data_IF_598377264255
#
_entry.id   IF_598377264255
#
_cell.length_a   1.000
_cell.length_b   1.000
_cell.length_c   1.000
_cell.angle_alpha   90.00
_cell.angle_beta   90.00
_cell.angle_gamma   90.00
#
_symmetry.space_group_name_H-M   'P 1'
#
loop_
_entity.id
_entity.type
_entity.pdbx_description
1 polymer ?
#
# COMPACT_ATOMS: atom_id res chain seq x y z
N UNK A 1 0.38 -16.35 -3.36
CA UNK A 1 1.98 -16.54 -3.88
C UNK A 1 2.17 -14.96 -3.49
N UNK A 2 3.46 -14.69 -3.14
CA UNK A 2 4.07 -13.54 -2.30
C UNK A 2 3.95 -12.42 -3.34
N UNK A 3 4.07 -10.97 -2.90
CA UNK A 3 4.29 -10.02 -3.42
C UNK A 3 5.80 -10.03 -3.93
N UNK A 4 6.25 -9.46 -4.86
CA UNK A 4 7.50 -9.33 -5.06
C UNK A 4 7.83 -7.66 -5.74
N UNK A 5 8.86 -6.98 -5.18
CA UNK A 5 9.09 -5.73 -5.38
C UNK A 5 10.32 -5.79 -6.84
N UNK A 6 9.30 -5.34 -8.21
CA UNK A 6 9.81 -5.86 -9.80
C UNK A 6 10.16 -4.13 -9.98
N UNK A 7 10.85 -4.44 -11.31
CA UNK A 7 11.23 -3.17 -11.84
C UNK A 7 10.01 -2.31 -12.92
N UNK A 8 9.23 -3.03 -12.53
CA UNK A 8 7.29 -2.17 -13.19
C UNK A 8 7.03 -1.45 -12.22
N UNK A 9 7.46 -1.84 -10.68
CA UNK A 9 6.85 -0.76 -9.61
C UNK A 9 8.17 0.53 -9.48
N UNK A 10 9.42 0.59 -9.89
CA UNK A 10 10.17 1.56 -9.55
C UNK A 10 9.24 2.73 -10.41
N UNK A 11 9.31 4.10 -9.23
CA UNK A 11 9.24 5.29 -9.83
C UNK A 11 9.73 6.17 -9.94
N UNK A 12 11.13 5.98 -9.81
CA UNK A 12 12.31 7.20 -9.92
C UNK A 12 12.16 8.13 -8.67
N UNK A 13 11.24 7.83 -7.60
CA UNK A 13 11.37 8.39 -6.89
C UNK A 13 11.91 7.72 -5.41
N UNK A 14 13.05 8.21 -4.80
CA UNK A 14 13.68 7.10 -3.65
C UNK A 14 13.00 7.16 -2.50
N UNK A 15 12.08 7.91 -2.45
CA UNK A 15 11.26 8.24 -1.03
C UNK A 15 10.60 7.29 -1.25
N UNK A 16 9.57 7.63 -2.30
CA UNK A 16 8.06 6.23 -2.62
C UNK A 16 8.82 4.98 -2.87
N UNK A 17 9.46 4.35 -3.68
CA UNK A 17 10.13 3.45 -3.97
C UNK A 17 10.98 2.73 -2.41
N UNK A 18 11.26 3.37 -1.47
CA UNK A 18 11.72 2.63 -0.62
C UNK A 18 10.60 2.29 0.84
N UNK A 19 9.57 3.09 0.45
CA UNK A 19 8.48 2.47 1.02
C UNK A 19 7.64 1.79 0.67
N UNK A 20 7.13 1.82 -0.49
CA UNK A 20 6.42 0.37 -1.61
C UNK A 20 7.37 -0.75 -0.83
N UNK A 21 8.86 -1.08 -1.00
CA UNK A 21 9.45 -2.05 -0.48
C UNK A 21 9.10 -2.54 0.60
N UNK A 22 8.67 -1.61 2.02
CA UNK A 22 8.49 -1.92 2.96
C UNK A 22 6.75 -2.56 3.00
N UNK A 23 6.05 -1.66 1.90
CA UNK A 23 5.03 -2.46 2.27
C UNK A 23 4.58 -3.57 1.57
N UNK A 24 5.27 -3.85 0.37
CA UNK A 24 5.18 -5.76 -0.20
C UNK A 24 6.15 -6.38 1.15
N UNK A 25 6.52 -5.87 1.82
CA UNK A 25 7.27 -6.84 2.99
C UNK A 25 6.26 -7.32 3.72
N UNK A 26 5.59 -6.33 4.75
CA UNK A 26 4.15 -6.14 5.47
C UNK A 26 3.16 -6.78 4.71
N UNK A 27 2.93 -7.13 3.79
CA UNK A 27 1.55 -7.97 2.90
C UNK A 27 2.62 -9.37 2.60
N UNK A 28 3.74 -9.61 2.66
CA UNK A 28 4.41 -11.20 2.89
C UNK A 28 4.29 -11.43 4.38
N UNK A 29 4.50 -10.69 4.96
CA UNK A 29 4.28 -11.17 6.66
C UNK A 29 3.13 -11.60 6.91
N UNK A 30 2.10 -10.75 6.35
CA UNK A 30 0.90 -11.05 6.93
C UNK A 30 0.22 -12.18 6.22
N UNK A 31 0.41 -12.45 4.91
CA UNK A 31 0.19 -13.69 3.86
C UNK A 31 0.79 -14.87 4.87
N UNK A 32 2.24 -14.75 5.07
CA UNK A 32 2.75 -15.84 6.07
C UNK A 32 2.22 -15.94 7.31
N UNK A 33 1.63 -15.26 8.07
CA UNK A 33 0.92 -15.85 8.94
C UNK A 33 -0.54 -16.15 9.16
N UNK A 34 -0.92 -16.17 7.80
CA UNK A 34 -1.77 -16.84 7.83
C UNK A 34 -2.02 -18.13 7.12
N UNK A 35 -0.53 -18.41 6.97
CA UNK A 35 -0.25 -20.03 6.61
C UNK A 35 -0.48 -20.85 7.24
N UNK A 36 -0.29 -20.57 8.60
CA UNK A 36 -1.09 -21.16 10.35
C UNK A 36 -2.43 -20.90 10.18
N UNK A 37 -3.10 -21.39 9.88
CA UNK A 37 -4.78 -21.45 9.95
C UNK A 37 -5.25 -20.81 11.26
N UNK A 38 -4.76 -21.27 12.42
CA UNK A 38 -4.86 -21.34 13.67
C UNK A 38 -4.47 -20.06 14.76
N UNK A 39 -3.67 -18.91 13.60
CA UNK A 39 -2.91 -17.80 14.05
C UNK A 39 -3.53 -16.49 14.04
N UNK A 40 -4.91 -16.83 14.53
CA UNK A 40 -5.91 -15.32 14.57
C UNK A 40 -4.88 -14.12 14.83
N UNK A 41 -4.42 -14.23 16.42
CA UNK A 41 -3.52 -13.32 16.94
C UNK A 41 -3.03 -13.17 15.94
N UNK A 42 -1.39 -13.80 15.74
CA UNK A 42 -1.05 -13.43 14.65
C UNK A 42 -1.22 -12.75 13.50
N UNK A 43 -2.54 -13.16 12.94
CA UNK A 43 -2.46 -11.92 11.62
C UNK A 43 -2.91 -11.05 11.86
N UNK A 44 -3.72 -10.88 12.88
CA UNK A 44 -4.15 -9.77 13.16
C UNK A 44 -3.61 -8.67 13.86
N UNK A 45 -2.21 -9.17 14.19
CA UNK A 45 -1.04 -8.20 14.70
C UNK A 45 -0.37 -7.62 13.00
N UNK A 46 -0.33 -8.75 12.76
CA UNK A 46 0.47 -8.40 10.93
C UNK A 46 -0.50 -7.40 10.35
N UNK A 47 -1.82 -7.47 10.34
CA UNK A 47 -2.98 -6.52 9.64
C UNK A 47 -2.60 -5.45 10.28
N UNK A 48 -2.48 -5.21 11.78
CA UNK A 48 -2.41 -3.74 12.46
C UNK A 48 -0.97 -3.28 12.17
N UNK A 49 0.02 -3.95 11.89
CA UNK A 49 1.35 -3.15 11.43
C UNK A 49 1.13 -3.11 9.78
N UNK A 50 0.57 -3.78 9.19
CA UNK A 50 0.36 -3.31 7.67
C UNK A 50 -0.53 -1.74 7.24
N UNK A 51 -1.50 -1.80 8.29
CA UNK A 51 -2.84 -0.72 8.49
C UNK A 51 -1.50 0.31 9.09
N UNK A 52 -0.77 0.45 9.97
CA UNK A 52 -0.01 1.08 10.49
C UNK A 52 0.54 1.67 9.55
N UNK A 53 1.53 1.16 8.75
CA UNK A 53 2.62 1.36 7.84
C UNK A 53 1.84 1.63 6.58
N UNK A 54 0.66 1.81 6.62
CA UNK A 54 -0.15 2.23 4.93
C UNK A 54 -0.70 3.57 4.99
N UNK A 55 -1.06 3.86 6.51
CA UNK A 55 -1.40 5.13 6.90
C UNK A 55 -0.28 6.02 6.89
N UNK A 56 0.94 5.46 7.75
CA UNK A 56 2.74 6.65 7.38
C UNK A 56 2.66 6.67 6.36
N UNK A 57 2.76 5.82 4.97
CA UNK A 57 3.27 5.73 3.58
C UNK A 57 2.23 6.94 3.03
N UNK A 58 0.93 6.56 3.29
CA UNK A 58 -0.32 7.46 2.34
C UNK A 58 0.05 9.14 2.68
N UNK A 59 0.45 9.07 4.01
CA UNK A 59 0.44 10.73 4.50
C UNK A 59 2.03 10.71 4.18
N UNK A 60 2.76 10.55 4.00
CA UNK A 60 4.10 11.28 3.64
C UNK A 60 3.79 11.17 1.90
N UNK A 61 3.47 10.57 1.51
CA UNK A 61 2.88 11.00 -0.19
C UNK A 61 2.15 12.15 -0.08
N UNK A 62 0.61 11.76 0.62
CA UNK A 62 -0.13 13.47 0.22
C UNK A 62 0.43 14.58 1.09
N UNK A 63 1.71 14.81 1.98
CA UNK A 63 2.09 15.52 2.06
C UNK A 63 3.23 15.98 0.87
N UNK A 64 3.64 15.15 0.28
CA UNK A 64 4.88 15.24 -0.78
C UNK A 64 4.15 16.12 -1.51
N UNK A 65 2.47 15.66 -2.44
CA UNK A 65 1.55 16.03 -3.47
C UNK A 65 1.33 17.55 -2.69
N UNK A 66 0.95 17.95 -1.95
CA UNK A 66 0.75 19.16 -1.26
C UNK A 66 1.85 20.07 -1.82
N UNK A 67 3.25 19.65 -0.91
CA UNK A 67 4.48 20.26 -1.03
C UNK A 67 4.88 20.84 -2.57
N UNK A 68 4.05 19.65 -3.34
CA UNK A 68 4.88 20.37 -4.88
C UNK A 68 3.43 20.64 -5.88
N UNK A 69 2.27 21.07 -5.24
CA UNK A 69 0.96 21.62 -5.80
C UNK A 69 0.67 20.58 -6.98
N UNK A 70 0.55 19.20 -6.83
CA UNK A 70 0.20 18.11 -7.71
C UNK A 70 -1.18 18.50 -7.39
N UNK A 71 -1.55 18.52 -9.01
CA UNK A 71 -3.13 18.68 -9.17
C UNK A 71 -4.14 17.42 -9.27
N UNK A 72 -3.59 16.28 -9.42
CA UNK A 72 -4.21 14.92 -8.94
C UNK A 72 -4.15 14.38 -7.15
N UNK A 73 -4.08 15.67 -6.65
CA UNK A 73 -3.81 14.98 -5.05
C UNK A 73 -5.64 14.27 -4.58
N UNK A 74 -6.58 14.91 -4.72
CA UNK A 74 -7.83 14.61 -4.32
C UNK A 74 -8.08 13.48 -5.18
N UNK A 75 -7.82 12.99 -6.33
CA UNK A 75 -8.43 11.84 -6.96
C UNK A 75 -7.51 10.72 -5.93
N UNK A 76 -6.18 10.88 -6.22
CA UNK A 76 -5.18 10.17 -5.22
C UNK A 76 -5.60 9.58 -3.97
N UNK A 77 -6.07 11.07 -2.61
CA UNK A 77 -6.42 10.58 -1.63
C UNK A 77 -7.91 9.81 -1.80
N UNK A 78 -9.04 9.57 -2.60
CA UNK A 78 -10.07 9.11 -2.86
C UNK A 78 -9.42 7.55 -3.01
N UNK A 79 -8.36 7.17 -3.76
CA UNK A 79 -7.82 5.88 -3.78
C UNK A 79 -7.17 5.01 -2.46
N UNK A 80 -5.94 6.17 -1.90
CA UNK A 80 -5.47 5.98 -0.22
C UNK A 80 -7.09 5.73 0.60
N UNK A 81 -8.06 6.17 0.29
CA UNK A 81 -8.70 6.01 1.06
C UNK A 81 -9.64 4.67 0.96
N UNK A 82 -9.47 4.11 -0.36
CA UNK A 82 -10.53 2.85 -1.17
C UNK A 82 -9.66 1.64 0.03
N UNK A 83 -8.40 1.70 -0.01
CA UNK A 83 -7.28 0.59 0.44
C UNK A 83 -7.37 0.57 2.29
N UNK A 84 -7.48 2.34 2.39
CA UNK A 84 -7.93 2.21 4.17
C UNK A 84 -9.04 1.26 4.65
N UNK A 85 -10.13 1.95 3.55
CA UNK A 85 -11.56 0.69 3.73
C UNK A 85 -11.41 -0.77 3.89
N UNK A 86 -10.50 -1.17 2.68
CA UNK A 86 -9.94 -2.83 2.59
C UNK A 86 -9.56 -3.47 3.83
N UNK A 87 -9.03 -2.68 4.36
CA UNK A 87 -7.75 -3.05 5.57
C UNK A 87 -8.40 -3.35 6.91
N UNK A 88 -9.44 -2.11 7.02
CA UNK A 88 -10.62 -2.04 7.79
C UNK A 88 -11.39 -3.32 7.89
N UNK A 89 -12.19 -3.32 6.89
CA UNK A 89 -12.42 -5.01 6.18
C UNK A 89 -11.96 -6.28 6.71
N UNK A 90 -10.78 -6.35 6.58
CA UNK A 90 -9.91 -7.15 6.58
C UNK A 90 -9.76 -7.97 8.46
N UNK A 91 -9.22 -6.70 8.75
CA UNK A 91 -9.64 -6.77 10.41
C UNK A 91 -11.69 -7.44 10.92
N UNK A 92 -12.23 -6.91 10.55
CA UNK A 92 -13.87 -7.43 10.79
C UNK A 92 -13.56 -9.08 10.41
N UNK A 93 -12.98 -9.31 9.43
CA UNK A 93 -13.39 -10.96 9.15
C UNK A 93 -12.83 -11.67 9.95
N UNK A 94 -11.11 -11.18 10.10
CA UNK A 94 -10.29 -11.28 11.22
C UNK A 94 -11.04 -11.97 12.76
N UNK A 95 -11.71 -10.87 12.67
CA UNK A 95 -12.80 -10.96 14.58
C UNK A 95 -14.27 -11.86 14.38
N UNK A 96 -14.86 -11.88 13.36
CA UNK A 96 -15.53 -13.08 12.95
C UNK A 96 -15.50 -14.49 12.86
N UNK A 97 -14.64 -14.27 12.05
CA UNK A 97 -14.21 -15.71 11.90
C UNK A 97 -13.19 -16.87 12.47
N UNK A 98 -12.71 -16.11 13.85
CA UNK A 98 -11.97 -16.56 14.91
C UNK A 98 -10.72 -17.13 13.48
N UNK A 99 -10.03 -16.72 12.80
CA UNK A 99 -8.78 -16.58 12.23
C UNK A 99 -8.73 -16.54 10.54
N UNK A 100 -8.00 -16.61 9.78
CA UNK A 100 -7.43 -16.34 8.74
C UNK A 100 -8.17 -17.14 7.33
N UNK A 101 -8.87 -17.23 7.32
CA UNK A 101 -10.11 -17.92 6.13
C UNK A 101 -9.43 -17.93 4.65
N UNK A 102 -9.66 -19.01 3.77
CA UNK A 102 -9.57 -18.20 2.31
C UNK A 102 -10.18 -17.74 2.18
N UNK A 103 -11.11 -16.95 2.17
CA UNK A 103 -11.38 -15.90 1.67
C UNK A 103 -10.91 -14.95 2.34
N UNK A 104 -10.62 -14.81 3.28
CA UNK A 104 -9.13 -13.73 4.41
C UNK A 104 -8.25 -13.57 3.22
N UNK A 105 -7.30 -14.70 2.86
CA UNK A 105 -6.16 -14.80 2.01
C UNK A 105 -6.31 -14.28 0.42
N UNK A 106 -7.50 -14.63 -0.04
CA UNK A 106 -7.68 -14.11 -1.42
C UNK A 106 -8.03 -12.84 -1.35
N UNK A 107 -8.65 -12.19 0.05
CA UNK A 107 -9.00 -10.55 -0.47
C UNK A 107 -8.00 -9.99 -0.21
N UNK A 108 -6.59 -10.50 0.79
CA UNK A 108 -5.48 -9.89 0.91
C UNK A 108 -4.83 -9.67 -0.66
N UNK A 109 -4.86 -10.82 -0.96
CA UNK A 109 -4.35 -10.78 -2.69
C UNK A 109 -4.77 -10.46 -3.34
N UNK A 110 -6.41 -10.20 -3.70
CA UNK A 110 -6.60 -9.03 -4.35
C UNK A 110 -6.81 -7.57 -4.39
N UNK A 111 -6.90 -7.74 -3.24
CA UNK A 111 -7.92 -6.24 -2.73
C UNK A 111 -6.54 -5.05 -2.04
N UNK A 112 -5.65 -6.16 -2.32
CA UNK A 112 -4.29 -4.96 -1.04
C UNK A 112 -3.47 -5.14 -2.45
N UNK A 113 -2.75 -6.72 -2.42
CA UNK A 113 -1.53 -6.66 -3.05
C UNK A 113 -1.79 -6.16 -4.96
N UNK A 114 -2.67 -6.82 -5.26
CA UNK A 114 -3.19 -6.06 -6.77
C UNK A 114 -3.44 -4.73 -6.92
N UNK A 115 -4.37 -4.09 -6.00
CA UNK A 115 -4.48 -2.68 -5.87
C UNK A 115 -3.26 -2.19 -5.79
N UNK A 116 -2.01 -2.15 -4.73
CA UNK A 116 -0.86 -1.93 -4.38
C UNK A 116 -0.32 -1.39 -6.24
N UNK A 117 -0.13 -2.62 -6.75
CA UNK A 117 0.65 -2.71 -7.67
C UNK A 117 -0.32 -1.74 -8.93
N UNK A 118 -1.45 -2.08 -9.18
CA UNK A 118 -1.90 -0.68 -9.72
C UNK A 118 -1.72 0.02 -9.57
N UNK A 119 -1.94 0.90 -8.21
CA UNK A 119 -1.82 2.22 -7.48
C UNK A 119 0.03 3.01 -8.14
N UNK A 120 0.79 2.08 -7.75
CA UNK A 120 2.39 2.44 -7.91
C UNK A 120 2.52 2.87 -9.35
N UNK A 121 2.10 1.81 -9.61
CA UNK A 121 2.07 1.81 -11.86
C UNK A 121 1.42 2.89 -12.55
N UNK A 122 0.56 3.87 -12.13
CA UNK A 122 -0.27 4.50 -12.46
C UNK A 122 -0.10 5.60 -11.45
N UNK A 123 -0.89 6.16 -10.27
CA UNK A 123 -1.04 6.71 -9.43
C UNK A 123 0.11 7.42 -8.86
N UNK A 124 1.26 6.33 -8.49
CA UNK A 124 2.65 7.28 -7.72
C UNK A 124 3.79 7.57 -8.05
N UNK A 125 3.66 6.77 -9.68
CA UNK A 125 4.63 6.91 -10.87
C UNK A 125 4.19 8.15 -11.71
N UNK A 126 2.95 8.85 -11.31
CA UNK A 126 2.59 10.22 -12.23
C UNK A 126 2.67 11.35 -11.01
N UNK A 127 2.92 10.92 -10.03
CA UNK A 127 3.58 11.67 -8.91
C UNK A 127 5.14 12.35 -8.66
N UNK A 128 5.71 11.14 -8.76
CA UNK A 128 7.51 10.94 -9.50
C UNK A 128 7.63 11.59 -10.64
N UNK A 129 6.86 11.70 -11.49
CA UNK A 129 7.20 12.31 -12.85
C UNK A 129 7.01 13.70 -12.85
N UNK A 130 5.65 13.93 -12.23
CA UNK A 130 5.49 15.54 -11.65
C UNK A 130 6.32 16.40 -11.21
N UNK A 131 7.12 15.14 -10.04
CA UNK A 131 7.86 15.77 -9.41
C UNK A 131 9.42 16.30 -10.08
N UNK A 132 9.63 15.22 -10.59
CA UNK A 132 10.71 15.35 -11.39
C UNK A 132 10.99 16.47 -12.53
N UNK A 133 10.07 16.34 -12.93
CA UNK A 133 9.46 17.56 -14.50
C UNK A 133 9.19 18.89 -13.32
N UNK A 134 9.09 19.20 -12.41
CA UNK A 134 8.89 20.49 -11.53
C UNK A 134 10.38 21.13 -10.86
N UNK A 135 10.89 19.63 -10.51
CA UNK A 135 12.62 20.38 -9.94
C UNK A 135 13.50 20.58 -11.16
N UNK A 136 13.57 20.47 -12.20
CA UNK A 136 14.18 20.89 -13.81
C UNK A 136 13.41 21.68 -14.24
N UNK A 137 11.99 22.34 -14.01
CA UNK A 137 11.95 23.52 -14.81
C UNK A 137 12.25 24.48 -13.81
N UNK A 138 12.80 24.31 -12.53
CA UNK A 138 13.45 25.43 -11.81
C UNK A 138 14.85 25.33 -12.09
N UNK A 139 15.24 24.66 -12.92
CA UNK A 139 16.93 24.83 -12.74
C UNK A 139 17.34 25.10 -14.49
N UNK A 140 16.28 25.66 -15.06
CA UNK A 140 16.43 26.85 -16.42
C UNK A 140 16.07 28.34 -16.06
#
# INVERSE_FOLDING_TARGET
MYAEFTDDLITGNEMIDSQHKELISKINDLLKSCEERSNQSGAARMLNFLADYTDYHFREEEELQASINYPGINEHKEKHKELRNTVQELHEMLMEEEGPTDAFVEKVSEKVRDWLYYHIQTFDRSVAEFKFMRDNAERI
#
